data_IF_634289648257
#
_entry.id   IF_634289648257
#
_cell.length_a   1.000
_cell.length_b   1.000
_cell.length_c   1.000
_cell.angle_alpha   90.00
_cell.angle_beta   90.00
_cell.angle_gamma   90.00
#
_symmetry.space_group_name_H-M   'P 1'
#
loop_
_entity.id
_entity.type
_entity.pdbx_description
1 polymer ?
#
# COMPACT_ATOMS: atom_id res chain seq x y z
N UNK A 1 -9.39 -16.66 -10.32
CA UNK A 1 -9.85 -15.55 -9.51
C UNK A 1 -9.45 -14.58 -9.33
N UNK A 2 -10.14 -13.28 -8.67
CA UNK A 2 -9.74 -12.19 -8.34
C UNK A 2 -8.11 -11.89 -7.45
N UNK A 3 -7.42 -11.03 -8.34
CA UNK A 3 -6.09 -11.06 -7.36
C UNK A 3 -6.50 -9.94 -6.40
N UNK A 4 -5.76 -9.90 -5.19
CA UNK A 4 -6.23 -8.67 -4.18
C UNK A 4 -5.80 -7.69 -3.92
N UNK A 5 -7.36 -6.88 -3.84
CA UNK A 5 -6.75 -5.37 -4.65
C UNK A 5 -5.85 -4.73 -3.25
N UNK A 6 -4.94 -3.92 -4.45
CA UNK A 6 -4.02 -2.92 -3.89
C UNK A 6 -4.59 -2.40 -2.70
N UNK A 7 -4.11 -1.84 -1.92
CA UNK A 7 -4.44 -1.16 -0.67
C UNK A 7 -3.17 0.31 -0.91
N UNK A 8 -4.29 1.11 -0.65
CA UNK A 8 -3.33 2.39 -0.92
C UNK A 8 -3.59 3.41 0.31
N UNK A 9 -3.27 3.74 1.44
CA UNK A 9 -3.38 4.19 2.43
C UNK A 9 -3.70 6.05 2.37
N UNK A 10 -4.03 6.37 2.78
CA UNK A 10 -4.30 7.98 3.18
C UNK A 10 -4.04 8.91 4.28
N UNK A 11 -3.06 9.48 4.97
CA UNK A 11 -2.26 10.06 5.63
C UNK A 11 -3.01 11.63 5.46
N UNK A 12 -3.13 12.39 6.68
CA UNK A 12 -3.81 13.54 6.60
C UNK A 12 -3.75 14.02 7.60
N UNK A 13 -4.01 15.46 7.69
CA UNK A 13 -4.43 16.59 8.74
C UNK A 13 -6.06 16.01 8.63
N UNK A 14 -6.13 16.56 10.35
CA UNK A 14 -7.34 15.90 11.29
C UNK A 14 -8.02 17.39 11.68
N UNK A 15 -7.54 18.52 11.78
CA UNK A 15 -7.66 19.74 12.01
C UNK A 15 -8.95 20.52 11.23
N UNK A 16 -9.69 20.85 12.33
CA UNK A 16 -10.60 21.74 11.86
C UNK A 16 -10.57 22.59 10.79
N UNK A 17 -9.41 23.68 10.51
CA UNK A 17 -9.14 24.44 9.62
C UNK A 17 -8.85 24.19 8.07
N UNK A 18 -9.09 23.35 7.72
CA UNK A 18 -8.55 22.88 6.68
C UNK A 18 -8.92 23.81 5.11
N UNK A 19 -8.46 24.00 4.31
CA UNK A 19 -9.11 24.84 3.36
C UNK A 19 -10.06 23.74 2.40
N UNK A 20 -11.05 24.32 1.94
CA UNK A 20 -12.48 23.82 1.33
C UNK A 20 -11.59 23.16 -0.01
N UNK A 21 -11.10 23.43 -0.91
CA UNK A 21 -10.00 23.26 -1.67
C UNK A 21 -8.55 21.96 -1.17
N UNK A 22 -8.44 21.75 -0.26
CA UNK A 22 -7.65 20.33 0.19
C UNK A 22 -8.16 19.57 0.56
N UNK A 23 -9.56 19.57 0.74
CA UNK A 23 -10.77 18.76 1.28
C UNK A 23 -11.21 18.42 0.28
N UNK A 24 -11.75 19.44 -0.97
CA UNK A 24 -11.63 18.81 -2.49
C UNK A 24 -10.61 17.42 -2.99
N UNK A 25 -9.30 18.11 -3.29
CA UNK A 25 -8.52 17.35 -3.60
C UNK A 25 -8.33 15.92 -2.43
N UNK A 26 -8.75 15.60 -1.42
CA UNK A 26 -8.17 14.53 -0.41
C UNK A 26 -9.88 13.96 -0.58
N UNK A 27 -10.63 14.60 -1.00
CA UNK A 27 -12.28 13.80 -1.62
C UNK A 27 -11.82 13.08 -3.00
N UNK A 28 -11.38 14.01 -4.14
CA UNK A 28 -11.12 13.42 -4.90
C UNK A 28 -9.93 12.20 -5.45
N UNK A 29 -8.84 12.61 -4.82
CA UNK A 29 -7.98 11.51 -4.41
C UNK A 29 -8.35 10.17 -4.02
N UNK A 30 -9.53 9.82 -3.25
CA UNK A 30 -10.25 8.99 -2.51
C UNK A 30 -10.94 8.33 -3.81
N UNK A 31 -11.62 9.19 -4.68
CA UNK A 31 -12.82 8.93 -5.64
C UNK A 31 -11.60 7.90 -6.82
N UNK A 32 -10.49 8.51 -7.19
CA UNK A 32 -9.58 8.28 -7.84
C UNK A 32 -8.89 6.83 -7.26
N UNK A 33 -8.82 6.12 -6.34
CA UNK A 33 -8.25 5.79 -5.59
C UNK A 33 -9.44 3.73 -5.84
N UNK A 34 -10.83 4.53 -5.79
CA UNK A 34 -11.92 3.70 -6.06
C UNK A 34 -12.37 3.59 -7.09
N UNK A 35 -12.10 4.23 -8.15
CA UNK A 35 -11.77 4.09 -9.93
C UNK A 35 -10.99 3.03 -10.10
N UNK A 36 -10.41 3.22 -9.75
CA UNK A 36 -8.83 2.44 -9.25
C UNK A 36 -8.89 0.87 -9.34
N UNK A 37 -10.18 0.41 -8.85
CA UNK A 37 -10.34 -0.85 -8.32
C UNK A 37 -9.44 -1.04 -6.73
N UNK A 38 -8.69 -0.23 -6.12
CA UNK A 38 -8.08 -0.15 -4.73
C UNK A 38 -9.18 0.15 -3.56
N UNK A 39 -8.51 -0.56 -2.59
CA UNK A 39 -8.75 -0.28 -1.50
C UNK A 39 -8.01 0.89 -0.75
N UNK A 40 -9.10 1.67 0.07
CA UNK A 40 -8.41 3.26 0.60
C UNK A 40 -8.48 2.78 2.41
N UNK A 41 -7.30 2.82 2.85
CA UNK A 41 -7.25 2.70 4.10
C UNK A 41 -6.77 4.21 4.45
N UNK A 42 -7.31 4.47 5.75
CA UNK A 42 -7.79 5.83 6.61
C UNK A 42 -7.17 5.26 8.16
N UNK A 43 -6.57 6.77 8.88
CA UNK A 43 -6.58 6.76 10.09
C UNK A 43 -7.74 6.28 10.93
N UNK A 44 -8.93 6.25 10.37
CA UNK A 44 -10.39 6.89 10.58
C UNK A 44 -10.46 8.00 11.77
N UNK A 45 -10.34 9.03 11.40
CA UNK A 45 -9.64 10.57 11.99
C UNK A 45 -10.43 11.21 11.18
N UNK A 46 -10.98 12.36 11.65
CA UNK A 46 -12.16 13.97 10.79
C UNK A 46 -10.79 14.29 9.65
N UNK A 47 -11.22 15.56 9.06
CA UNK A 47 -10.33 16.00 8.38
C UNK A 47 -9.82 15.36 6.90
N UNK A 48 -8.49 15.50 6.27
CA UNK A 48 -8.39 14.82 5.09
C UNK A 48 -8.41 13.39 5.53
N UNK A 49 -8.17 12.80 5.78
CA UNK A 49 -8.62 11.13 5.88
C UNK A 49 -9.73 11.26 5.46
N UNK A 50 -10.96 11.73 6.21
CA UNK A 50 -12.36 11.14 6.10
C UNK A 50 -12.49 11.77 4.67
N UNK A 51 -12.17 13.09 4.28
CA UNK A 51 -12.51 13.66 3.25
C UNK A 51 -12.36 12.38 2.02
N UNK A 52 -11.10 11.80 1.94
CA UNK A 52 -10.61 10.72 0.75
C UNK A 52 -11.64 9.43 1.06
N UNK A 53 -11.76 8.92 2.55
CA UNK A 53 -12.89 7.60 2.92
C UNK A 53 -14.20 8.14 1.91
N UNK A 54 -14.91 9.10 2.42
CA UNK A 54 -15.97 9.81 1.56
C UNK A 54 -15.69 9.27 0.09
N UNK A 55 -15.26 10.13 -0.36
CA UNK A 55 -14.64 10.44 -1.96
C UNK A 55 -14.39 8.63 -2.40
N UNK A 56 -13.63 8.06 -1.59
CA UNK A 56 -13.52 6.03 -2.19
C UNK A 56 -14.98 5.87 -2.33
N UNK A 57 -16.54 5.94 -0.86
CA UNK A 57 -17.55 5.61 -0.94
C UNK A 57 -18.27 6.06 -1.87
N UNK A 58 -18.01 6.90 -2.53
CA UNK A 58 -19.09 7.91 -3.59
C UNK A 58 -18.74 7.47 -4.43
N UNK A 59 -17.71 6.30 -5.01
CA UNK A 59 -17.41 5.62 -6.19
C UNK A 59 -17.58 4.02 -5.84
N UNK A 60 -18.24 4.05 -4.67
CA UNK A 60 -18.29 2.34 -4.65
C UNK A 60 -17.55 1.47 -3.97
N UNK A 61 -16.01 2.35 -3.55
CA UNK A 61 -15.20 1.80 -3.06
C UNK A 61 -15.09 0.83 -1.78
N UNK A 62 -14.22 0.60 -1.58
CA UNK A 62 -14.19 -0.21 0.00
C UNK A 62 -13.26 0.48 0.73
N UNK A 63 -13.51 1.27 2.32
CA UNK A 63 -12.96 1.59 3.08
C UNK A 63 -12.49 1.41 4.23
N UNK A 64 -11.00 0.89 4.63
CA UNK A 64 -10.90 0.03 5.80
C UNK A 64 -10.31 1.41 6.76
N UNK A 65 -10.95 2.08 8.34
CA UNK A 65 -10.40 2.62 9.10
C UNK A 65 -9.58 2.14 10.27
N UNK A 66 -8.34 2.07 10.05
CA UNK A 66 -7.58 1.99 11.20
C UNK A 66 -7.93 2.68 12.60
N UNK A 67 -7.81 2.37 13.58
CA UNK A 67 -8.47 3.61 14.74
C UNK A 67 -7.73 3.22 15.61
N UNK A 68 -7.31 4.56 16.61
CA UNK A 68 -6.82 4.16 17.93
C UNK A 68 -7.02 3.50 19.18
N UNK A 69 -8.35 3.35 19.06
CA UNK A 69 -9.14 3.33 19.92
C UNK A 69 -9.32 1.46 20.28
N UNK A 70 -9.81 0.86 21.28
CA UNK A 70 -9.79 -0.90 21.79
C UNK A 70 -11.28 -1.01 21.18
N UNK A 71 -12.42 -0.25 21.18
CA UNK A 71 -13.85 -0.71 20.56
C UNK A 71 -14.48 0.61 19.97
N UNK A 72 -15.87 0.26 19.51
CA UNK A 72 -15.99 1.24 18.62
C UNK A 72 -16.47 2.41 19.66
N UNK A 73 -17.50 2.17 21.34
CA UNK A 73 -17.58 3.13 22.26
C UNK A 73 -15.97 4.23 22.55
N UNK A 74 -14.94 3.64 22.80
CA UNK A 74 -13.83 4.62 22.84
C UNK A 74 -13.72 4.86 21.57
N UNK A 75 -13.68 4.72 19.91
CA UNK A 75 -13.23 5.40 19.06
C UNK A 75 -14.45 6.77 18.79
N UNK A 76 -15.36 6.29 19.06
CA UNK A 76 -16.83 7.64 18.65
C UNK A 76 -16.40 8.74 20.31
N UNK A 77 -16.32 8.52 21.41
CA UNK A 77 -16.22 8.78 23.10
C UNK A 77 -14.85 9.59 23.37
N UNK A 78 -14.33 9.01 23.03
CA UNK A 78 -12.64 9.49 23.92
C UNK A 78 -11.90 9.84 22.32
N UNK A 79 -12.24 9.62 21.14
CA UNK A 79 -11.32 10.18 20.00
C UNK A 79 -11.98 10.79 18.93
N UNK A 80 -13.16 11.15 19.32
CA UNK A 80 -13.84 11.95 18.58
C UNK A 80 -13.77 11.48 17.02
N UNK A 81 -13.87 10.53 16.73
CA UNK A 81 -13.81 9.81 15.16
C UNK A 81 -14.59 9.27 14.66
N UNK A 82 -14.90 9.61 13.07
CA UNK A 82 -15.89 9.19 12.69
C UNK A 82 -15.67 7.94 12.37
N UNK A 83 -17.23 7.34 12.38
CA UNK A 83 -17.81 6.25 12.45
C UNK A 83 -18.47 5.72 11.32
N UNK A 84 -18.72 6.94 10.55
CA UNK A 84 -19.21 6.69 8.91
C UNK A 84 -18.26 6.95 7.99
N UNK A 85 -18.65 6.48 6.97
CA UNK A 85 -17.25 6.27 5.64
C UNK A 85 -16.55 4.81 5.93
N UNK A 86 -16.45 4.36 6.37
CA UNK A 86 -15.69 3.04 7.13
C UNK A 86 -16.59 2.10 6.39
N UNK A 87 -16.23 0.58 5.58
CA UNK A 87 -16.94 -0.39 5.36
C UNK A 87 -15.88 -1.42 7.24
N UNK A 88 -15.00 -1.13 7.45
CA UNK A 88 -14.60 -2.07 8.06
C UNK A 88 -13.29 -1.25 9.38
N UNK A 89 -13.83 -1.20 10.47
CA UNK A 89 -12.80 -0.41 11.32
C UNK A 89 -12.04 -1.66 12.18
N UNK A 90 -10.89 -1.17 12.51
CA UNK A 90 -9.93 -2.06 12.99
C UNK A 90 -9.50 -1.66 13.65
N UNK A 91 -9.31 -1.72 15.14
CA UNK A 91 -9.38 -1.27 16.57
C UNK A 91 -7.79 -1.80 16.93
N UNK A 92 -7.10 -0.90 17.23
CA UNK A 92 -5.47 -1.38 17.91
C UNK A 92 -5.14 -1.67 19.35
N UNK A 93 -6.19 -0.47 19.82
CA UNK A 93 -5.89 -0.14 21.01
C UNK A 93 -4.69 0.79 21.56
N UNK A 94 -3.86 0.82 20.50
CA UNK A 94 -2.58 1.39 19.90
C UNK A 94 -2.21 2.87 20.44
N UNK A 95 -3.46 3.07 20.59
CA UNK A 95 -3.46 5.20 20.71
C UNK A 95 -3.09 5.52 19.42
N UNK A 96 -3.00 7.09 19.51
CA UNK A 96 -2.68 7.66 18.09
C UNK A 96 -1.35 7.36 17.58
N UNK A 97 -0.12 7.26 17.82
CA UNK A 97 0.67 6.87 17.85
C UNK A 97 1.24 5.67 17.25
N UNK A 98 0.63 4.96 17.93
CA UNK A 98 1.06 3.36 17.87
C UNK A 98 0.06 2.59 16.30
N UNK A 99 -1.12 3.53 16.30
CA UNK A 99 -2.07 2.93 15.40
C UNK A 99 -1.71 3.77 13.80
N UNK A 100 -0.57 4.47 13.76
CA UNK A 100 -0.10 4.80 12.76
C UNK A 100 0.84 3.82 12.24
N UNK A 101 1.62 3.15 12.90
CA UNK A 101 2.37 1.71 12.20
C UNK A 101 1.71 1.16 11.79
N UNK A 102 0.42 0.65 12.08
CA UNK A 102 -0.26 -0.59 11.67
C UNK A 102 -1.23 0.08 10.39
N UNK A 103 -1.52 1.27 10.27
CA UNK A 103 -1.65 1.99 9.50
C UNK A 103 -0.69 1.63 8.10
N UNK A 104 0.70 2.11 7.85
CA UNK A 104 1.20 2.03 6.96
C UNK A 104 1.61 0.89 6.75
N UNK A 105 2.09 -0.18 7.46
CA UNK A 105 2.20 -1.42 7.40
C UNK A 105 1.04 -1.92 6.34
N UNK A 106 0.12 -1.73 6.08
CA UNK A 106 -1.75 -2.52 6.15
C UNK A 106 -1.34 -1.81 4.60
N UNK A 107 -0.69 -0.32 4.30
CA UNK A 107 -1.39 -0.07 3.15
C UNK A 107 0.46 -0.66 2.27
N UNK A 108 -0.36 -1.03 0.92
CA UNK A 108 0.73 -1.00 0.05
C UNK A 108 1.35 -0.33 -0.56
N UNK A 109 0.61 1.17 -1.04
CA UNK A 109 1.10 2.44 -1.19
C UNK A 109 0.87 3.47 -0.35
N UNK A 110 1.51 4.32 0.21
CA UNK A 110 0.92 5.47 1.43
C UNK A 110 0.72 7.27 0.39
N UNK A 111 -0.11 7.43 0.69
CA UNK A 111 0.05 8.96 0.03
C UNK A 111 -0.44 10.34 1.05
N UNK A 112 0.15 11.01 1.13
CA UNK A 112 0.34 11.90 1.86
C UNK A 112 -0.11 13.44 1.80
N UNK A 113 -1.15 14.01 2.00
CA UNK A 113 -2.22 15.26 2.12
C UNK A 113 -1.96 16.06 3.09
N UNK A 114 -1.34 17.52 2.61
CA UNK A 114 -1.23 18.06 3.82
C UNK A 114 -0.68 18.14 5.17
N UNK A 115 -1.37 18.27 6.29
CA UNK A 115 -0.90 17.70 7.94
C UNK A 115 0.14 18.12 8.35
N UNK A 116 -0.29 17.74 9.86
CA UNK A 116 0.91 18.65 10.65
C UNK A 116 1.87 17.74 11.38
N UNK A 117 1.79 17.36 12.66
CA UNK A 117 3.00 16.15 13.42
C UNK A 117 2.82 15.14 13.06
N UNK A 118 1.86 14.65 13.00
CA UNK A 118 1.00 12.92 13.00
C UNK A 118 1.59 12.16 11.97
N UNK A 119 1.07 13.30 10.60
CA UNK A 119 1.31 13.50 8.87
C UNK A 119 2.88 13.12 8.93
N UNK A 120 3.61 13.97 9.67
CA UNK A 120 5.04 14.10 9.66
C UNK A 120 5.57 12.04 10.30
N UNK A 121 5.01 11.87 11.68
CA UNK A 121 4.99 10.45 12.05
C UNK A 121 4.44 9.37 11.32
N UNK A 122 3.59 9.54 10.11
CA UNK A 122 3.42 8.25 9.14
C UNK A 122 3.92 8.29 8.37
N UNK A 123 4.85 9.87 7.53
CA UNK A 123 5.58 10.02 6.95
C UNK A 123 7.25 9.31 7.05
N UNK A 124 7.72 9.48 8.29
CA UNK A 124 9.04 8.74 9.03
C UNK A 124 9.04 7.32 8.81
N UNK A 125 8.25 6.48 9.48
CA UNK A 125 7.55 5.53 9.28
C UNK A 125 7.09 4.69 7.84
N UNK A 126 6.90 5.68 6.83
CA UNK A 126 6.43 4.77 5.38
C UNK A 126 7.83 4.89 4.60
N UNK A 127 8.69 6.12 4.90
CA UNK A 127 9.80 6.50 4.58
C UNK A 127 10.62 5.30 5.49
N UNK A 128 11.09 5.30 6.66
CA UNK A 128 12.04 4.06 7.18
C UNK A 128 11.61 3.05 6.81
N UNK A 129 10.48 2.31 6.43
CA UNK A 129 10.50 1.06 5.78
C UNK A 129 10.14 1.16 4.08
N UNK A 130 10.72 1.89 3.66
CA UNK A 130 10.79 1.77 2.32
C UNK A 130 9.68 1.58 1.46
N UNK A 131 8.56 2.12 2.12
CA UNK A 131 7.42 2.67 0.96
C UNK A 131 7.37 3.23 -0.15
N UNK A 132 6.41 2.85 -1.05
CA UNK A 132 6.13 3.47 -2.32
C UNK A 132 5.41 4.69 -1.84
N UNK A 133 5.68 6.30 -1.76
CA UNK A 133 5.07 7.45 -1.22
C UNK A 133 4.63 8.29 -2.36
N UNK A 134 3.30 8.88 -2.40
CA UNK A 134 3.13 9.37 -3.44
C UNK A 134 2.75 10.92 -2.09
N UNK A 135 3.28 12.06 -2.70
CA UNK A 135 2.76 13.42 -2.20
C UNK A 135 1.94 14.44 -3.25
N UNK A 136 1.07 14.81 -2.43
CA UNK A 136 -0.27 15.69 -2.78
C UNK A 136 0.44 16.64 -2.87
N UNK A 137 0.92 17.53 -3.62
CA UNK A 137 1.52 18.99 -3.38
C UNK A 137 0.45 19.87 -3.31
N UNK A 138 0.62 21.08 -3.12
CA UNK A 138 -0.52 22.05 -2.40
C UNK A 138 -1.40 22.08 -1.84
N UNK A 139 -1.39 21.06 -1.13
CA UNK A 139 -2.36 20.68 0.04
C UNK A 139 -2.00 21.34 1.27
N UNK A 140 -0.99 21.53 1.43
CA UNK A 140 -0.34 22.89 2.64
C UNK A 140 0.57 21.62 3.84
N UNK A 141 0.79 22.71 4.66
CA UNK A 141 1.34 21.62 5.75
C UNK A 141 2.24 20.70 5.50
N UNK A 142 2.47 19.39 5.60
CA UNK A 142 4.18 18.10 5.77
C UNK A 142 4.10 17.81 4.46
N UNK A 143 3.21 17.89 3.84
CA UNK A 143 3.15 17.32 2.55
C UNK A 143 4.04 18.36 1.21
N UNK A 144 3.98 19.69 2.10
CA UNK A 144 4.54 21.05 0.72
C UNK A 144 5.82 21.15 1.91
N UNK A 145 6.45 20.10 2.53
CA UNK A 145 7.47 20.34 3.75
C UNK A 145 8.14 18.83 3.25
N UNK A 146 7.95 17.91 2.40
CA UNK A 146 8.45 16.44 2.41
C UNK A 146 9.85 16.42 1.91
N UNK A 147 9.99 17.36 0.62
CA UNK A 147 11.19 17.03 -0.02
C UNK A 147 12.35 17.79 0.72
N UNK A 148 12.02 19.02 1.54
CA UNK A 148 12.79 19.78 2.46
C UNK A 148 12.81 18.52 4.06
N UNK A 149 12.25 17.89 4.06
CA UNK A 149 12.36 16.84 5.37
C UNK A 149 13.52 15.85 5.02
N UNK A 150 13.13 15.02 4.02
CA UNK A 150 13.82 13.84 3.33
C UNK A 150 14.92 14.41 2.89
N UNK A 151 15.42 15.36 2.11
CA UNK A 151 16.66 15.83 1.89
C UNK A 151 17.39 16.43 3.12
N UNK A 152 16.64 16.78 4.53
CA UNK A 152 17.24 16.76 5.60
C UNK A 152 17.80 15.56 6.50
N UNK A 153 17.11 14.72 6.02
CA UNK A 153 17.36 13.18 7.09
C UNK A 153 18.59 12.33 5.89
N UNK A 154 18.97 12.82 5.15
CA UNK A 154 19.93 12.29 4.30
C UNK A 154 20.09 10.78 4.56
N UNK A 155 19.30 9.38 4.38
CA UNK A 155 19.25 8.33 4.72
C UNK A 155 18.40 7.32 3.68
N UNK A 156 19.69 6.59 3.32
CA UNK A 156 19.15 5.56 2.31
C UNK A 156 17.85 4.45 2.36
N UNK A 157 16.99 4.90 2.39
CA UNK A 157 15.76 3.85 2.72
C UNK A 157 15.17 2.69 1.78
N UNK A 158 15.40 2.83 0.27
CA UNK A 158 14.82 2.04 -0.65
C UNK A 158 13.34 2.43 -1.01
N UNK A 159 12.96 3.92 0.24
CA UNK A 159 11.59 4.27 -0.35
C UNK A 159 11.46 4.88 -1.52
N UNK A 160 10.76 5.21 -2.36
CA UNK A 160 10.73 5.73 -3.74
C UNK A 160 9.12 6.84 -3.41
N UNK A 161 9.41 8.34 -3.60
CA UNK A 161 8.71 9.59 -3.87
C UNK A 161 8.56 9.99 -5.03
N UNK A 162 7.14 10.11 -4.68
CA UNK A 162 6.42 10.58 -6.11
C UNK A 162 5.64 12.54 -5.58
N UNK A 163 5.88 13.40 -6.52
CA UNK A 163 5.29 14.16 -6.18
C UNK A 163 4.18 14.72 -6.88
N UNK A 164 2.92 15.06 -7.04
CA UNK A 164 1.85 15.36 -7.69
C UNK A 164 0.97 16.81 -7.34
N UNK A 165 0.56 17.64 -7.70
CA UNK A 165 -0.85 18.19 -7.73
C UNK A 165 -2.01 18.27 -8.18
N UNK A 166 -2.12 17.30 -8.83
CA UNK A 166 -3.57 16.19 -9.12
C UNK A 166 -3.65 14.75 -8.65
N UNK A 167 -4.75 14.50 -7.81
CA UNK A 167 -4.88 13.36 -7.46
C UNK A 167 -4.67 12.40 -8.54
N UNK A 168 -5.77 12.19 -9.33
CA UNK A 168 -5.70 11.31 -10.57
C UNK A 168 -4.43 10.84 -10.99
N UNK A 169 -3.88 12.00 -11.44
CA UNK A 169 -2.25 11.77 -12.50
C UNK A 169 -1.09 11.31 -11.24
N UNK A 170 -1.40 11.42 -9.95
CA UNK A 170 -0.86 11.10 -8.83
C UNK A 170 -1.39 9.44 -8.67
N UNK A 171 -2.29 9.10 -8.34
CA UNK A 171 -2.82 7.54 -8.19
C UNK A 171 -2.24 6.81 -9.39
N UNK A 172 -2.33 7.39 -10.97
CA UNK A 172 -2.53 6.57 -11.90
C UNK A 172 -0.95 6.37 -11.70
N UNK A 173 0.46 7.06 -11.81
CA UNK A 173 1.80 6.93 -11.84
C UNK A 173 2.30 6.09 -10.65
N UNK A 174 1.31 6.46 -9.26
CA UNK A 174 1.99 5.58 -8.51
C UNK A 174 1.48 3.90 -8.82
N UNK A 175 0.32 3.66 -9.35
CA UNK A 175 -0.20 2.22 -9.46
C UNK A 175 1.04 1.62 -10.89
N UNK A 176 1.13 3.23 -11.82
CA UNK A 176 2.08 2.52 -12.93
C UNK A 176 3.38 1.49 -12.08
N UNK A 177 3.89 2.37 -11.41
CA UNK A 177 5.39 2.68 -11.02
C UNK A 177 5.04 1.32 -9.88
N UNK A 178 4.31 0.97 -8.90
CA UNK A 178 3.87 -0.27 -8.07
C UNK A 178 3.93 -1.58 -8.63
N UNK A 179 3.07 -1.15 -10.11
CA UNK A 179 3.27 -2.86 -10.76
C UNK A 179 4.23 -2.82 -12.02
N UNK A 180 4.94 -2.13 -11.93
CA UNK A 180 6.34 -1.88 -12.96
C UNK A 180 7.48 -2.16 -11.74
N UNK A 181 7.74 -1.60 -11.53
CA UNK A 181 9.16 -1.37 -10.44
C UNK A 181 9.41 -1.41 -9.33
N UNK A 182 7.84 -1.02 -8.23
CA UNK A 182 8.10 -1.05 -6.58
C UNK A 182 8.16 -2.13 -6.29
N UNK A 183 9.06 -2.78 -5.27
CA UNK A 183 8.93 -4.52 -4.57
C UNK A 183 8.42 -4.07 -3.25
N UNK A 184 7.66 -4.96 -2.87
CA UNK A 184 7.00 -4.94 -1.45
C UNK A 184 7.87 -5.73 -0.60
N UNK A 185 8.74 -4.61 0.18
CA UNK A 185 9.33 -5.58 1.32
C UNK A 185 8.72 -5.19 2.45
N UNK A 186 7.82 -6.25 3.08
CA UNK A 186 7.31 -6.14 4.24
C UNK A 186 7.98 -6.44 5.43
N UNK A 187 9.38 -6.87 5.50
CA UNK A 187 10.17 -6.81 6.55
C UNK A 187 11.79 -6.35 5.81
N UNK A 188 12.57 -6.16 6.40
CA UNK A 188 13.76 -6.20 6.62
C UNK A 188 14.74 -7.26 6.39
N UNK A 189 13.83 -8.52 6.31
CA UNK A 189 14.32 -10.10 6.23
C UNK A 189 14.23 -10.43 4.81
N UNK A 190 13.30 -9.21 3.77
CA UNK A 190 13.36 -9.78 3.13
C UNK A 190 14.01 -9.36 1.67
N UNK A 191 15.82 -9.48 2.25
CA UNK A 191 16.87 -9.01 1.19
C UNK A 191 16.90 -10.68 0.59
N UNK A 192 16.99 -10.29 -0.57
CA UNK A 192 17.40 -11.68 -1.42
C UNK A 192 16.67 -12.05 -2.62
N UNK A 193 15.60 -11.19 -3.12
CA UNK A 193 14.93 -11.37 -4.00
C UNK A 193 15.00 -10.44 -5.19
N UNK A 194 16.14 -10.92 -6.16
CA UNK A 194 15.96 -10.36 -7.25
C UNK A 194 14.84 -10.56 -8.28
N UNK A 195 14.40 -9.38 -9.12
CA UNK A 195 12.98 -9.58 -9.55
C UNK A 195 13.12 -10.57 -10.47
N UNK A 196 11.96 -11.46 -10.94
CA UNK A 196 11.75 -12.33 -11.65
C UNK A 196 11.90 -11.72 -12.87
N UNK A 197 12.66 -12.01 -13.92
CA UNK A 197 12.47 -11.10 -15.33
C UNK A 197 11.74 -12.22 -16.61
N UNK A 198 11.30 -11.53 -17.44
CA UNK A 198 10.70 -12.50 -18.46
C UNK A 198 12.06 -13.33 -19.53
N UNK A 199 13.29 -12.80 -19.10
CA UNK A 199 14.39 -13.12 -19.51
C UNK A 199 15.19 -14.24 -18.45
N UNK A 200 15.49 -15.40 -19.44
CA UNK A 200 16.20 -16.11 -18.25
C UNK A 200 17.56 -15.59 -18.12
N UNK A 201 18.41 -16.08 -16.42
CA UNK A 201 19.39 -15.62 -16.01
C UNK A 201 19.97 -17.16 -15.56
N UNK A 202 21.64 -17.18 -15.60
CA UNK A 202 22.12 -18.15 -15.82
C UNK A 202 21.92 -19.14 -14.32
N UNK A 203 21.27 -20.20 -14.03
CA UNK A 203 20.39 -20.98 -13.16
C UNK A 203 19.08 -20.17 -12.21
N UNK A 204 18.84 -19.67 -13.15
CA UNK A 204 17.31 -19.32 -13.09
C UNK A 204 16.20 -20.85 -13.64
N UNK A 205 14.84 -20.22 -12.63
CA UNK A 205 13.93 -21.83 -12.93
C UNK A 205 12.84 -20.84 -13.19
N UNK A 206 12.26 -21.49 -14.18
CA UNK A 206 10.93 -20.71 -14.54
C UNK A 206 9.74 -21.02 -13.83
N UNK A 207 8.77 -20.15 -13.02
CA UNK A 207 7.55 -20.44 -12.27
C UNK A 207 6.02 -21.11 -13.38
N UNK A 208 5.90 -22.21 -13.14
CA UNK A 208 5.18 -22.95 -14.27
C UNK A 208 3.89 -22.97 -14.27
N UNK A 209 3.65 -21.84 -13.25
CA UNK A 209 2.01 -20.79 -13.36
C UNK A 209 1.98 -19.58 -14.03
N UNK A 210 3.13 -18.59 -13.86
CA UNK A 210 3.27 -17.67 -14.59
C UNK A 210 4.19 -16.95 -15.79
N UNK A 211 5.16 -18.34 -15.97
CA UNK A 211 6.55 -18.25 -17.05
C UNK A 211 7.22 -17.61 -16.82
N UNK A 212 7.36 -16.75 -15.89
CA UNK A 212 8.79 -15.75 -15.54
C UNK A 212 9.82 -16.66 -14.73
N UNK A 213 10.89 -16.27 -15.13
CA UNK A 213 12.22 -16.68 -14.75
C UNK A 213 12.81 -16.70 -13.10
N UNK A 214 12.79 -17.05 -12.76
CA UNK A 214 13.44 -16.90 -11.03
C UNK A 214 14.66 -16.99 -10.61
N UNK A 215 15.54 -16.41 -10.41
CA UNK A 215 17.05 -16.39 -10.24
C UNK A 215 17.09 -17.37 -8.80
N UNK A 216 18.78 -17.44 -8.70
CA UNK A 216 18.70 -18.68 -7.83
C UNK A 216 18.65 -17.91 -6.34
N UNK A 217 17.77 -18.29 -5.34
CA UNK A 217 17.81 -17.59 -4.15
C UNK A 217 16.41 -16.43 -3.86
N UNK A 218 15.82 -16.54 -5.61
CA UNK A 218 15.38 -14.96 -5.37
C UNK A 218 13.59 -15.72 -5.16
N UNK A 219 13.10 -16.53 -5.37
CA UNK A 219 11.82 -17.17 -5.07
C UNK A 219 11.33 -16.98 -4.08
N UNK A 220 10.10 -16.14 -4.43
CA UNK A 220 9.14 -15.91 -3.08
C UNK A 220 8.56 -16.99 -2.30
N UNK A 221 8.07 -17.96 -3.29
CA UNK A 221 7.66 -19.51 -2.70
C UNK A 221 8.74 -20.83 -3.15
N UNK A 222 8.90 -21.97 -2.35
CA UNK A 222 9.48 -23.04 -3.01
C UNK A 222 8.21 -24.24 -2.51
N UNK A 223 8.22 -25.63 -3.71
CA UNK A 223 7.40 -26.69 -3.57
C UNK A 223 7.98 -27.37 -3.62
N UNK A 224 7.87 -28.72 -3.27
CA UNK A 224 8.33 -30.01 -3.31
C UNK A 224 6.82 -31.06 -3.72
N UNK A 225 7.00 -31.62 -4.78
CA UNK A 225 6.02 -32.56 -5.55
C UNK A 225 6.47 -33.48 -6.36
N UNK A 226 6.25 -34.73 -6.29
CA UNK A 226 6.73 -35.70 -6.63
C UNK A 226 8.09 -36.14 -7.24
N UNK A 227 9.20 -35.63 -5.40
CA UNK A 227 10.70 -35.08 -5.79
C UNK A 227 10.87 -34.51 -6.59
N UNK A 228 10.55 -33.54 -7.19
CA UNK A 228 10.42 -32.29 -8.36
C UNK A 228 10.63 -31.13 -7.75
N UNK A 229 11.37 -30.09 -7.28
CA UNK A 229 11.25 -29.15 -6.67
C UNK A 229 10.78 -27.71 -7.76
N UNK A 230 9.63 -26.94 -7.46
CA UNK A 230 9.14 -25.74 -8.10
C UNK A 230 9.63 -24.81 -7.14
N UNK A 231 9.80 -23.51 -8.00
CA UNK A 231 9.90 -22.32 -7.67
C UNK A 231 8.81 -20.90 -7.86
N UNK A 232 8.83 -20.28 -7.35
CA UNK A 232 7.55 -19.41 -7.57
C UNK A 232 8.12 -17.98 -7.68
N UNK A 233 7.54 -17.10 -8.51
CA UNK A 233 7.64 -15.44 -8.41
C UNK A 233 7.00 -15.14 -7.58
N UNK A 234 5.70 -15.24 -7.03
CA UNK A 234 5.24 -14.58 -6.69
C UNK A 234 4.59 -15.77 -5.46
N UNK A 235 3.85 -15.30 -4.21
CA UNK A 235 3.06 -16.44 -3.17
C UNK A 235 1.72 -16.76 -4.32
N UNK A 236 0.92 -15.94 -4.61
CA UNK A 236 -0.19 -16.05 -5.38
C UNK A 236 0.27 -17.22 -6.56
N UNK A 237 1.32 -17.56 -7.59
CA UNK A 237 1.87 -18.34 -8.16
C UNK A 237 1.86 -19.42 -7.25
N UNK A 238 2.41 -19.53 -6.41
CA UNK A 238 2.23 -21.12 -5.33
C UNK A 238 1.08 -21.04 -4.90
N UNK A 239 0.42 -20.50 -4.70
CA UNK A 239 -1.09 -20.68 -3.84
C UNK A 239 -1.79 -21.22 -5.39
N UNK A 240 -1.94 -20.78 -6.23
CA UNK A 240 -2.44 -21.02 -7.83
C UNK A 240 -1.90 -22.61 -7.92
N UNK A 241 -0.46 -22.79 -7.96
CA UNK A 241 -0.07 -24.04 -7.63
C UNK A 241 -0.36 -25.10 -6.70
N UNK A 242 -0.70 -24.49 -5.24
CA UNK A 242 -0.97 -25.59 -4.84
C UNK A 242 -2.39 -26.01 -4.75
N UNK A 243 -3.66 -25.20 -5.36
CA UNK A 243 -4.48 -25.47 -5.54
C UNK A 243 -5.27 -26.28 -6.77
N UNK A 244 -4.33 -26.62 -7.97
CA UNK A 244 -4.62 -26.84 -9.11
C UNK A 244 -3.45 -27.01 -9.66
N UNK A 245 -2.39 -27.97 -9.06
CA UNK A 245 -0.95 -28.26 -9.62
C UNK A 245 -0.94 -28.98 -10.77
N UNK A 246 -2.14 -29.99 -11.35
CA UNK A 246 -2.26 -30.46 -12.61
C UNK A 246 -2.54 -29.65 -13.67
N UNK A 247 -3.56 -29.03 -13.71
CA UNK A 247 -3.47 -27.62 -14.41
C UNK A 247 -2.18 -27.13 -15.19
N UNK A 248 -1.06 -26.98 -14.49
CA UNK A 248 -0.03 -26.55 -14.55
C UNK A 248 1.39 -27.31 -15.10
N UNK A 249 1.20 -28.56 -14.57
CA UNK A 249 2.22 -29.97 -15.14
C UNK A 249 1.78 -30.50 -16.42
N UNK A 250 0.33 -30.38 -16.84
CA UNK A 250 -0.28 -31.15 -17.85
C UNK A 250 0.66 -30.74 -19.36
N UNK A 251 1.57 -29.28 -19.50
CA UNK A 251 2.10 -28.79 -20.49
C UNK A 251 3.41 -29.39 -20.79
N UNK A 252 4.27 -30.13 -20.00
CA UNK A 252 5.61 -30.94 -20.11
C UNK A 252 5.62 -32.41 -20.29
N UNK A 253 4.80 -32.95 -21.25
CA UNK A 253 4.12 -34.38 -21.53
C UNK A 253 3.92 -34.32 -23.30
N UNK A 254 5.09 -33.69 -24.01
CA UNK A 254 5.21 -34.07 -25.39
C UNK A 254 6.87 -34.77 -25.72
N UNK A 255 7.40 -35.51 -26.30
CA UNK A 255 8.44 -35.96 -26.36
C UNK A 255 9.04 -35.11 -27.65
#
# INVERSE_FOLDING_TARGET
>A
MNRMPLKIGVMGGAGSDIPQQHIDAATRLGQSIAESNCITITGACPGLPLAAARGAKERGGTVIGISPALSLDEHAYKYASPTLGHDVLVFTGSGLMGREVVNIRSSDIVVIVGGSSGTLGELAIAYDEGKLIGVLTGTGGISDMVRDILATCNKETGSRVLYDDKPDRLVERLLEIYRTEHYRQPSVFCRGTSDPSPMAVEGSQQDVVCRMWVAPGAAAARRIRDDQRYVFCSLECAERFDRDPHSFLSQESQP
#
